data_IF_838780764539
#
_entry.id   IF_838780764539
#
_cell.length_a   1.000
_cell.length_b   1.000
_cell.length_c   1.000
_cell.angle_alpha   90.00
_cell.angle_beta   90.00
_cell.angle_gamma   90.00
#
_symmetry.space_group_name_H-M   'P 1'
#
loop_
_entity.id
_entity.type
_entity.pdbx_description
1 polymer ?
#
# COMPACT_ATOMS: atom_id res chain seq x y z
N UNK A 1 -21.39 -21.46 22.56
CA UNK A 1 -20.23 -21.37 21.77
C UNK A 1 -21.02 -20.71 20.73
N UNK A 2 -21.74 -21.28 19.97
CA UNK A 2 -22.39 -20.23 18.50
C UNK A 2 -23.00 -19.20 18.93
N UNK A 3 -23.36 -18.37 20.00
CA UNK A 3 -23.71 -17.61 20.55
C UNK A 3 -22.95 -16.13 20.48
N UNK A 4 -21.69 -16.75 20.97
CA UNK A 4 -20.39 -15.83 20.75
C UNK A 4 -20.02 -15.16 19.64
N UNK A 5 -20.14 -16.27 18.36
CA UNK A 5 -19.78 -16.15 17.63
C UNK A 5 -20.46 -15.12 16.30
N UNK A 6 -22.32 -15.09 16.71
CA UNK A 6 -23.32 -14.30 16.42
C UNK A 6 -23.02 -13.25 16.67
N UNK A 7 -23.11 -12.84 18.17
CA UNK A 7 -22.84 -11.72 19.03
C UNK A 7 -22.00 -10.85 19.09
N UNK A 8 -20.64 -11.05 17.97
CA UNK A 8 -19.41 -10.99 17.72
C UNK A 8 -19.92 -10.74 16.24
N UNK A 9 -20.60 -11.60 15.58
CA UNK A 9 -20.76 -11.32 13.82
C UNK A 9 -20.07 -9.83 13.24
N UNK A 10 -21.14 -8.89 13.85
CA UNK A 10 -20.82 -7.56 13.45
C UNK A 10 -19.17 -7.14 13.41
N UNK A 11 -18.44 -7.21 14.77
CA UNK A 11 -17.14 -7.08 14.94
C UNK A 11 -16.44 -7.83 13.94
N UNK A 12 -16.57 -9.33 13.20
CA UNK A 12 -15.30 -10.08 12.70
C UNK A 12 -15.53 -9.07 11.02
N UNK A 13 -16.90 -8.60 10.72
CA UNK A 13 -17.28 -8.33 9.52
C UNK A 13 -16.29 -6.99 9.68
N UNK A 14 -16.82 -6.05 10.12
CA UNK A 14 -16.08 -4.67 10.56
C UNK A 14 -14.33 -5.03 10.23
N UNK A 15 -13.83 -5.86 11.06
CA UNK A 15 -12.52 -6.06 11.56
C UNK A 15 -12.24 -6.42 9.69
N UNK A 16 -13.20 -7.77 9.28
CA UNK A 16 -12.73 -8.27 8.08
C UNK A 16 -12.28 -6.96 7.07
N UNK A 17 -13.64 -5.69 6.78
CA UNK A 17 -13.04 -4.70 6.03
C UNK A 17 -11.98 -3.94 5.94
N UNK A 18 -11.86 -3.70 7.32
CA UNK A 18 -10.65 -2.82 7.95
C UNK A 18 -9.32 -3.46 7.48
N UNK A 19 -9.21 -4.87 7.64
CA UNK A 19 -8.23 -5.69 7.17
C UNK A 19 -8.12 -5.09 5.59
N UNK A 20 -9.06 -5.80 4.84
CA UNK A 20 -9.11 -5.77 3.49
C UNK A 20 -8.57 -4.70 3.34
N UNK A 21 -9.23 -3.07 3.43
CA UNK A 21 -8.70 -2.26 2.80
C UNK A 21 -7.31 -1.65 3.49
N UNK A 22 -6.56 -2.03 4.37
CA UNK A 22 -5.29 -1.90 4.75
C UNK A 22 -4.49 -2.90 4.10
N UNK A 23 -4.89 -4.17 3.54
CA UNK A 23 -3.60 -5.11 3.03
C UNK A 23 -4.43 -3.85 1.60
N UNK A 24 -5.31 -3.53 0.68
CA UNK A 24 -5.17 -3.11 -0.59
C UNK A 24 -4.42 -2.17 -0.67
N UNK A 25 -4.31 -1.20 0.42
CA UNK A 25 -3.20 -0.36 0.52
C UNK A 25 -1.72 -0.26 0.17
N UNK A 26 -1.88 -1.49 0.93
CA UNK A 26 -0.46 -1.95 0.76
C UNK A 26 0.09 -2.42 -0.52
N UNK A 27 -0.81 -2.91 -0.78
CA UNK A 27 -1.09 -4.21 -2.77
C UNK A 27 -0.53 -2.50 -3.17
N UNK A 28 -1.33 -1.71 -3.17
CA UNK A 28 -1.40 -0.76 -3.75
C UNK A 28 -0.07 -0.18 -4.10
N UNK A 29 0.11 0.28 -2.84
CA UNK A 29 1.73 1.22 -2.52
C UNK A 29 2.59 0.33 -2.98
N UNK A 30 3.04 -1.14 -2.79
CA UNK A 30 3.78 -1.80 -3.41
C UNK A 30 4.09 -2.05 -4.97
N UNK A 31 2.94 -2.26 -5.70
CA UNK A 31 2.38 -2.18 -6.97
C UNK A 31 2.99 -0.62 -7.54
N UNK A 32 2.66 0.57 -7.04
CA UNK A 32 2.58 1.57 -7.25
C UNK A 32 4.46 1.64 -7.15
N UNK A 33 4.76 1.47 -6.34
CA UNK A 33 6.39 1.74 -6.13
C UNK A 33 7.18 0.80 -7.19
N UNK A 34 6.46 -0.75 -7.23
CA UNK A 34 7.34 -1.47 -8.51
C UNK A 34 6.96 -0.84 -9.97
N UNK A 35 6.19 -0.26 -10.26
CA UNK A 35 5.35 0.46 -11.64
C UNK A 35 6.23 1.79 -11.54
N UNK A 36 7.53 1.84 -10.42
CA UNK A 36 8.26 3.13 -11.00
C UNK A 36 7.68 4.30 -10.04
N UNK A 37 6.78 4.43 -9.99
CA UNK A 37 6.23 5.35 -9.22
C UNK A 37 6.36 5.44 -7.53
N UNK A 38 7.78 5.98 -7.41
CA UNK A 38 8.11 6.56 -6.11
C UNK A 38 7.54 7.83 -5.83
N UNK A 39 7.75 7.99 -4.30
CA UNK A 39 7.56 9.54 -4.02
C UNK A 39 7.92 10.18 -4.37
N UNK A 40 9.19 10.07 -5.42
CA UNK A 40 9.59 11.08 -6.52
C UNK A 40 8.61 11.21 -7.66
N UNK A 41 7.81 12.19 -8.00
CA UNK A 41 6.76 12.19 -9.13
C UNK A 41 7.00 12.35 -9.95
N UNK A 42 8.64 12.24 -10.16
CA UNK A 42 9.60 12.77 -11.54
C UNK A 42 9.39 11.28 -12.42
N UNK A 43 9.48 11.75 -13.33
CA UNK A 43 9.97 10.86 -14.65
C UNK A 43 11.04 10.56 -14.22
N UNK A 44 12.24 9.50 -13.98
CA UNK A 44 13.46 9.42 -13.28
C UNK A 44 14.49 9.87 -14.65
N UNK A 45 13.57 9.81 -16.47
CA UNK A 45 14.42 10.43 -17.56
C UNK A 45 14.90 11.69 -17.71
N UNK A 46 13.82 12.21 -16.55
CA UNK A 46 14.37 14.59 -16.62
C UNK A 46 14.06 14.68 -15.42
N UNK A 47 14.62 14.12 -14.22
CA UNK A 47 14.28 14.25 -13.01
C UNK A 47 15.86 15.31 -12.37
N UNK A 48 15.90 16.68 -12.91
CA UNK A 48 17.28 17.15 -12.43
C UNK A 48 17.76 16.59 -10.91
N UNK A 49 17.59 16.30 -10.01
CA UNK A 49 17.95 15.62 -8.93
C UNK A 49 18.47 14.33 -9.66
N UNK A 50 18.70 13.91 -10.74
CA UNK A 50 19.04 12.27 -11.22
C UNK A 50 20.43 12.11 -10.74
N UNK A 51 21.49 13.04 -10.92
CA UNK A 51 22.74 13.39 -10.61
C UNK A 51 23.02 12.90 -9.32
N UNK A 52 22.48 12.85 -8.24
CA UNK A 52 22.35 12.76 -7.03
C UNK A 52 21.63 11.27 -7.04
N UNK A 53 20.51 11.17 -7.63
CA UNK A 53 19.78 9.43 -6.75
C UNK A 53 20.51 8.49 -7.98
N UNK A 54 20.73 9.03 -8.91
CA UNK A 54 21.51 8.00 -9.71
C UNK A 54 23.27 8.03 -9.51
N UNK A 55 24.19 8.34 -8.34
CA UNK A 55 25.62 8.48 -8.59
C UNK A 55 25.84 7.28 -9.21
N UNK A 56 26.14 7.01 -10.84
CA UNK A 56 27.07 6.70 -11.47
C UNK A 56 28.47 6.35 -10.53
N UNK A 57 29.03 5.41 -10.40
CA UNK A 57 30.42 5.13 -10.32
C UNK A 57 31.23 4.95 -11.56
#
# INVERSE_FOLDING_TARGET
MIEFLKNNLSTIIISGILLAIVVAVIIKKVRDSRAGKGSCGCSCSSCGAASICHSKK
#
